data_IF_439452356805
#
_entry.id   IF_439452356805
#
_cell.length_a   1.000
_cell.length_b   1.000
_cell.length_c   1.000
_cell.angle_alpha   90.00
_cell.angle_beta   90.00
_cell.angle_gamma   90.00
#
_symmetry.space_group_name_H-M   'P 1'
#
loop_
_entity.id
_entity.type
_entity.pdbx_description
1 polymer ?
#
# COMPACT_ATOMS: atom_id res chain seq x y z
N UNK A 1 2.62 9.36 2.85
CA UNK A 1 2.31 8.85 1.65
C UNK A 1 1.22 9.94 0.86
N UNK A 2 0.26 9.79 1.73
CA UNK A 2 -1.29 10.94 0.81
C UNK A 2 -0.39 12.05 0.20
N UNK A 3 0.18 12.81 0.20
CA UNK A 3 0.81 14.06 0.01
C UNK A 3 1.84 13.86 -0.88
N UNK A 4 2.31 12.15 -1.17
CA UNK A 4 3.59 11.82 -1.93
C UNK A 4 4.04 11.96 -2.99
N UNK A 5 4.55 12.95 -3.95
CA UNK A 5 4.78 12.92 -5.20
C UNK A 5 5.87 12.35 -6.05
N UNK A 6 6.73 11.69 -5.40
CA UNK A 6 7.31 10.24 -6.38
C UNK A 6 6.73 9.07 -5.90
N UNK A 7 6.31 8.29 -6.89
CA UNK A 7 5.80 7.19 -6.97
C UNK A 7 6.20 6.31 -5.99
N UNK A 8 7.57 5.93 -6.13
CA UNK A 8 8.18 5.54 -5.35
C UNK A 8 8.73 5.28 -4.00
N UNK A 9 8.80 6.58 -3.75
CA UNK A 9 8.47 7.04 -2.34
C UNK A 9 7.27 6.91 -1.56
N UNK A 10 5.90 7.48 -2.28
CA UNK A 10 4.90 6.88 -2.10
C UNK A 10 4.68 5.69 -1.57
N UNK A 11 4.88 4.62 -2.45
CA UNK A 11 5.24 3.03 -2.58
C UNK A 11 6.11 2.70 -1.25
N UNK A 12 7.31 3.32 -0.95
CA UNK A 12 7.90 3.28 0.43
C UNK A 12 7.11 3.88 1.70
N UNK A 13 7.00 4.76 2.26
CA UNK A 13 5.51 4.93 2.76
C UNK A 13 4.41 4.17 3.40
N UNK A 14 4.10 4.12 1.93
CA UNK A 14 2.69 2.64 2.08
C UNK A 14 3.44 1.16 2.77
N UNK A 15 4.72 1.40 2.93
CA UNK A 15 5.31 -0.39 3.41
C UNK A 15 5.06 0.15 5.21
N UNK A 16 5.32 0.91 5.40
CA UNK A 16 5.61 1.27 6.99
C UNK A 16 3.52 1.39 7.58
N UNK A 17 2.91 1.82 6.66
CA UNK A 17 1.22 1.54 7.24
C UNK A 17 1.02 0.12 6.88
N UNK A 18 1.20 -0.86 6.30
CA UNK A 18 1.39 -1.87 6.13
C UNK A 18 1.65 -2.72 7.22
N UNK A 19 2.75 -2.39 7.48
CA UNK A 19 3.57 -3.09 9.04
C UNK A 19 2.62 -2.46 10.36
N UNK A 20 2.19 -1.66 10.20
CA UNK A 20 1.07 -1.37 11.44
C UNK A 20 -0.23 -2.29 11.29
N UNK A 21 -0.78 -2.57 10.20
CA UNK A 21 -1.79 -3.42 10.07
C UNK A 21 -1.42 -4.96 10.69
N UNK A 22 0.03 -5.67 10.17
CA UNK A 22 1.10 -6.70 10.38
C UNK A 22 0.82 -6.81 12.26
N UNK A 23 1.30 -5.53 12.37
CA UNK A 23 1.62 -5.62 14.51
C UNK A 23 0.38 -5.30 14.61
N UNK A 24 -0.86 -4.70 14.44
CA UNK A 24 -2.00 -4.40 14.90
C UNK A 24 -3.22 -5.98 15.31
N UNK A 25 -2.65 -6.97 14.60
CA UNK A 25 -3.04 -8.56 14.08
C UNK A 25 -2.07 -9.63 14.13
N UNK A 26 -0.94 -9.79 14.74
CA UNK A 26 -0.32 -10.75 14.50
C UNK A 26 -0.61 -12.14 14.02
N UNK A 27 -1.54 -12.16 14.82
CA UNK A 27 -2.26 -13.96 14.37
C UNK A 27 -2.40 -13.84 12.63
N UNK A 28 -2.45 -13.24 12.49
CA UNK A 28 -2.91 -13.20 10.60
C UNK A 28 -1.72 -12.39 9.76
N UNK A 29 -0.76 -12.26 10.40
CA UNK A 29 0.17 -11.20 9.96
C UNK A 29 0.89 -12.39 9.12
N UNK A 30 0.81 -13.89 8.70
CA UNK A 30 1.40 -14.64 7.64
C UNK A 30 0.82 -14.40 6.40
N UNK A 31 -0.41 -14.40 6.19
CA UNK A 31 -0.77 -13.84 5.11
C UNK A 31 -0.85 -12.68 4.46
N UNK A 32 -0.94 -11.78 5.58
CA UNK A 32 -0.87 -10.21 5.30
C UNK A 32 0.07 -10.18 4.50
N UNK A 33 1.55 -10.38 4.86
CA UNK A 33 2.76 -10.03 4.82
C UNK A 33 3.14 -10.59 3.58
N UNK A 34 2.24 -12.27 2.96
CA UNK A 34 2.40 -12.19 1.54
C UNK A 34 1.92 -11.51 0.93
N UNK A 35 0.66 -11.55 1.14
CA UNK A 35 -0.05 -10.32 0.30
C UNK A 35 0.19 -9.36 -0.07
N UNK A 36 0.67 -8.94 1.13
CA UNK A 36 1.65 -7.51 0.76
C UNK A 36 2.75 -7.45 0.00
N UNK A 37 3.29 -8.53 0.17
CA UNK A 37 4.58 -8.22 -0.45
C UNK A 37 4.53 -8.40 -1.77
N UNK A 38 3.84 -9.75 -2.13
CA UNK A 38 3.03 -10.21 -3.58
C UNK A 38 3.04 -8.77 -4.31
N UNK A 39 2.04 -7.77 -3.47
CA UNK A 39 1.49 -6.63 -4.37
C UNK A 39 2.56 -5.19 -4.94
N UNK A 40 3.78 -5.11 -3.62
CA UNK A 40 4.35 -4.28 -3.40
C UNK A 40 5.10 -4.20 -4.53
N UNK A 41 5.61 -5.87 -4.86
CA UNK A 41 6.70 -5.89 -5.72
C UNK A 41 6.48 -5.84 -6.92
N UNK A 42 4.64 -5.92 -7.25
CA UNK A 42 4.50 -6.24 -8.48
C UNK A 42 4.28 -4.11 -8.61
N UNK A 43 3.85 -3.42 -7.84
CA UNK A 43 3.68 -1.68 -8.14
C UNK A 43 4.97 -1.22 -8.01
N UNK A 44 6.14 -1.98 -7.17
CA UNK A 44 7.62 -1.33 -7.60
C UNK A 44 8.08 -1.52 -8.74
N UNK A 45 8.02 -2.94 -9.47
CA UNK A 45 8.77 -3.53 -10.71
C UNK A 45 7.68 -2.39 -11.67
N UNK A 46 6.09 -2.18 -11.62
CA UNK A 46 5.56 -1.19 -12.91
C UNK A 46 6.04 -0.06 -12.89
N UNK A 47 5.86 0.56 -11.58
CA UNK A 47 6.85 1.84 -11.21
C UNK A 47 7.82 1.99 -11.83
N UNK A 48 9.22 1.00 -12.03
CA UNK A 48 10.29 1.23 -12.45
C UNK A 48 10.21 1.34 -14.23
N UNK A 49 9.25 0.96 -14.64
CA UNK A 49 8.67 1.16 -16.27
C UNK A 49 7.95 2.47 -16.71
N UNK A 50 7.60 3.30 -15.68
CA UNK A 50 7.09 4.13 -15.55
C UNK A 50 7.97 5.32 -16.42
N UNK A 51 6.86 5.98 -17.33
CA UNK A 51 8.32 6.81 -18.04
C UNK A 51 8.57 8.66 -16.92
N UNK A 52 7.61 8.53 -15.93
CA UNK A 52 8.41 9.24 -14.54
C UNK A 52 8.15 8.67 -13.50
N UNK A 53 8.86 8.96 -12.38
CA UNK A 53 9.00 8.98 -10.98
C UNK A 53 8.11 9.88 -10.02
N UNK A 54 7.50 11.31 -10.91
CA UNK A 54 6.17 12.58 -10.52
C UNK A 54 5.14 12.25 -10.90
N UNK A 55 3.86 12.25 -10.26
CA UNK A 55 3.28 11.94 -10.66
C UNK A 55 2.27 13.15 -11.24
N UNK A 56 2.83 14.49 -11.46
CA UNK A 56 2.38 15.38 -11.85
C UNK A 56 2.70 15.45 -13.23
N UNK A 57 4.00 14.65 -13.39
CA UNK A 57 4.52 14.38 -14.95
C UNK A 57 3.62 13.42 -15.35
N UNK A 58 2.97 12.34 -14.64
CA UNK A 58 2.36 11.17 -14.76
C UNK A 58 0.92 11.47 -15.61
N UNK A 59 0.59 12.79 -15.10
CA UNK A 59 -0.94 12.81 -15.32
C UNK A 59 -0.92 13.74 -16.83
N UNK A 60 0.14 14.07 -17.39
CA UNK A 60 0.33 14.81 -18.58
C UNK A 60 1.34 13.90 -19.59
N UNK A 61 1.32 12.84 -19.52
CA UNK A 61 1.85 11.65 -20.32
C UNK A 61 1.30 10.56 -20.06
N UNK A 62 0.10 10.31 -21.13
CA UNK A 62 -0.53 8.83 -21.09
C UNK A 62 0.62 7.69 -20.67
N UNK A 63 0.32 6.98 -20.17
CA UNK A 63 0.95 5.24 -20.37
C UNK A 63 0.10 4.07 -20.98
N UNK A 64 1.24 3.25 -21.60
CA UNK A 64 0.68 2.41 -22.09
C UNK A 64 -0.75 1.27 -21.50
N UNK A 65 -1.82 0.79 -22.48
CA UNK A 65 -2.51 0.39 -21.55
C UNK A 65 -2.77 -0.83 -20.60
N UNK A 66 -1.55 -1.83 -21.12
CA UNK A 66 -1.12 -3.29 -20.70
C UNK A 66 -0.79 -2.87 -19.28
N UNK A 67 0.06 -1.88 -18.89
CA UNK A 67 0.67 -1.38 -18.14
C UNK A 67 -0.38 -0.89 -16.72
N UNK A 68 -1.05 -0.09 -17.30
CA UNK A 68 -1.82 0.53 -16.61
C UNK A 68 -2.80 -0.43 -16.02
N UNK A 69 -3.70 -1.71 -16.94
CA UNK A 69 -4.27 -2.51 -16.22
C UNK A 69 -3.34 -3.54 -15.48
N UNK A 70 -2.21 -3.50 -15.52
CA UNK A 70 -1.21 -4.39 -14.24
C UNK A 70 -1.44 -3.59 -13.15
N UNK A 71 -0.90 -2.25 -13.37
CA UNK A 71 -1.12 -1.44 -12.38
C UNK A 71 -2.32 -1.16 -11.13
N UNK A 72 -3.39 -1.41 -11.83
CA UNK A 72 -4.60 -0.68 -11.20
C UNK A 72 -5.14 -2.35 -10.58
N UNK A 73 -4.75 -3.54 -11.35
CA UNK A 73 -4.96 -4.42 -10.42
C UNK A 73 -4.35 -4.76 -9.20
N UNK A 74 -2.78 -4.41 -9.49
CA UNK A 74 -1.89 -4.53 -8.05
C UNK A 74 -2.37 -3.14 -7.35
N UNK A 75 -3.02 -1.74 -7.49
CA UNK A 75 -3.51 -1.23 -7.18
C UNK A 75 -4.70 -1.47 -6.30
N UNK A 76 -5.71 -2.16 -6.85
CA UNK A 76 -6.78 -2.59 -5.97
C UNK A 76 -6.56 -3.62 -4.93
N UNK A 77 -5.42 -4.50 -5.18
CA UNK A 77 -5.28 -5.33 -4.42
C UNK A 77 -4.79 -5.18 -2.96
N UNK A 78 -3.99 -3.50 -3.11
CA UNK A 78 -3.62 -3.09 -1.78
C UNK A 78 -4.47 -1.94 -1.17
N UNK A 79 -5.24 -1.69 -1.99
CA UNK A 79 -6.49 -1.03 -1.34
C UNK A 79 -7.48 -1.90 -1.01
N UNK A 80 -7.02 -3.28 -0.99
CA UNK A 80 -8.44 -4.01 -0.38
C UNK A 80 -9.99 -3.72 -1.26
N UNK A 81 -10.15 -4.02 -2.70
CA UNK A 81 -11.15 -3.97 -3.32
C UNK A 81 -11.37 -5.67 -3.61
N UNK A 82 -12.49 -5.77 -3.17
CA UNK A 82 -13.25 -7.62 -3.43
C UNK A 82 -12.62 -7.78 -4.54
N UNK A 83 -11.97 -9.68 -4.37
CA UNK A 83 -11.71 -10.44 -5.92
C UNK A 83 -10.04 -10.67 -5.37
N UNK A 84 -9.35 -9.50 -4.74
CA UNK A 84 -7.79 -9.94 -4.65
C UNK A 84 -7.70 -10.26 -3.17
N UNK A 85 -6.55 -11.07 -3.13
CA UNK A 85 -5.96 -11.66 -1.70
C UNK A 85 -5.97 -10.03 -0.77
N UNK A 86 -5.26 -8.96 -1.09
CA UNK A 86 -5.51 -8.22 -0.09
C UNK A 86 -6.95 -7.83 0.40
N UNK A 87 -7.75 -7.91 -0.25
CA UNK A 87 -9.53 -7.99 0.20
C UNK A 87 -9.17 -8.85 1.77
N UNK A 88 -9.24 -10.09 1.34
CA UNK A 88 -9.38 -11.06 2.17
C UNK A 88 -8.19 -11.22 3.66
N UNK A 89 -6.53 -10.64 3.24
CA UNK A 89 -6.03 -10.03 4.38
C UNK A 89 -6.52 -9.51 5.25
N UNK A 90 -6.81 -7.79 4.85
CA UNK A 90 -7.99 -7.25 5.63
C UNK A 90 -8.71 -7.11 6.51
N UNK A 91 -9.38 -8.17 5.67
CA UNK A 91 -11.41 -8.30 6.14
C UNK A 91 -10.53 -9.34 7.57
N UNK A 92 -9.44 -10.20 7.11
CA UNK A 92 -9.24 -11.48 8.45
C UNK A 92 -8.29 -10.22 9.37
N UNK A 93 -7.67 -9.38 9.48
CA UNK A 93 -6.78 -8.57 9.88
C UNK A 93 -7.98 -7.56 10.91
N UNK A 94 -8.95 -7.39 10.09
CA UNK A 94 -10.31 -6.49 11.00
C UNK A 94 -10.85 -6.99 11.99
N UNK A 95 -10.83 -8.62 11.81
CA UNK A 95 -11.55 -9.86 12.54
C UNK A 95 -10.81 -9.92 14.20
N UNK A 96 -9.60 -9.21 14.09
CA UNK A 96 -8.39 -9.63 14.90
C UNK A 96 -8.26 -8.59 16.09
N UNK A 97 -8.88 -7.21 15.19
CA UNK A 97 -8.83 -6.18 16.22
C UNK A 97 -9.08 -5.55 17.35
N UNK A 98 -8.34 -5.07 18.10
CA UNK A 98 -8.93 -4.07 19.45
C UNK A 98 -9.89 -3.04 19.19
N UNK A 99 -10.72 -3.17 19.94
CA UNK A 99 -11.83 -2.29 19.41
C UNK A 99 -11.22 -0.34 19.79
N UNK A 100 -10.11 -0.12 19.98
CA UNK A 100 -9.49 0.84 20.30
C UNK A 100 -8.66 1.17 18.66
N UNK A 101 -7.84 0.07 17.98
CA UNK A 101 -7.71 -0.07 17.13
C UNK A 101 -8.15 0.08 15.37
N UNK A 102 -9.30 -0.41 15.70
CA UNK A 102 -10.77 -0.16 14.41
C UNK A 102 -10.44 1.45 14.21
N UNK A 103 -10.46 2.61 14.41
CA UNK A 103 -10.14 3.54 14.21
C UNK A 103 -9.36 3.93 13.26
N UNK A 104 -8.42 3.76 13.74
CA UNK A 104 -6.88 4.03 13.13
C UNK A 104 -6.58 3.32 11.76
N UNK A 105 -7.31 2.22 11.70
CA UNK A 105 -6.94 1.31 10.86
C UNK A 105 -7.74 1.56 9.86
N UNK A 106 -8.99 2.32 9.84
CA UNK A 106 -10.19 2.86 8.92
C UNK A 106 -9.39 3.86 8.28
N UNK A 107 -9.02 5.05 9.14
CA UNK A 107 -7.86 5.82 8.70
C UNK A 107 -6.83 5.42 7.57
N UNK A 108 -6.20 4.24 7.83
CA UNK A 108 -5.32 4.24 7.13
C UNK A 108 -5.55 3.54 6.29
N UNK A 109 -6.93 2.87 6.22
CA UNK A 109 -7.45 1.73 4.64
C UNK A 109 -7.81 3.13 3.95
N UNK A 110 -8.54 3.86 4.36
CA UNK A 110 -8.64 5.07 3.48
C UNK A 110 -7.87 6.08 3.09
N UNK A 111 -6.70 6.34 3.98
CA UNK A 111 -5.54 6.70 3.18
C UNK A 111 -4.74 5.96 2.15
N UNK A 112 -4.89 4.64 2.64
CA UNK A 112 -4.50 3.32 1.47
C UNK A 112 -4.67 3.97 0.03
N UNK A 113 -6.36 4.16 0.15
CA UNK A 113 -7.41 4.40 -1.31
C UNK A 113 -7.48 5.69 -1.81
N UNK A 114 -7.20 6.77 -1.32
CA UNK A 114 -6.65 8.01 -1.69
C UNK A 114 -5.23 7.81 -2.18
N UNK A 115 -4.01 7.02 -1.21
CA UNK A 115 -3.22 7.66 -2.67
C UNK A 115 -3.01 7.10 -3.92
N UNK A 116 -3.48 5.71 -3.61
CA UNK A 116 -3.50 3.92 -4.71
C UNK A 116 -4.46 4.95 -5.99
N UNK A 117 -5.41 5.50 -5.75
CA UNK A 117 -5.93 6.45 -6.26
C UNK A 117 -5.09 7.53 -7.78
N UNK A 118 -4.06 7.51 -7.16
CA UNK A 118 -3.46 8.54 -7.96
C UNK A 118 -2.50 7.66 -9.11
N UNK A 119 -2.65 5.97 -8.91
CA UNK A 119 -2.11 5.43 -9.91
C UNK A 119 -3.41 5.18 -10.58
N UNK A 120 -4.40 4.88 -10.09
CA UNK A 120 -5.87 4.36 -10.67
C UNK A 120 -6.15 4.92 -12.10
N UNK A 121 -6.10 6.33 -11.38
CA UNK A 121 -6.72 7.42 -12.50
C UNK A 121 -5.51 8.27 -13.60
N UNK A 122 -4.60 7.81 -13.36
CA UNK A 122 -3.11 8.24 -14.44
C UNK A 122 -3.65 7.96 -16.26
N UNK A 123 -3.91 9.27 -16.76
CA UNK A 123 -3.75 8.84 -18.16
C UNK A 123 -3.45 7.41 -18.87
N UNK A 124 -4.19 6.90 -19.58
CA UNK A 124 -4.00 5.52 -20.12
C UNK A 124 -4.46 5.68 -21.72
N UNK A 125 -3.51 5.42 -22.62
CA UNK A 125 -3.61 4.96 -24.08
C UNK A 125 -3.21 3.58 -24.78
N UNK A 126 -4.18 3.56 -25.81
CA UNK A 126 -3.92 2.26 -26.83
C UNK A 126 -2.31 2.73 -27.85
N UNK A 127 -1.28 2.91 -27.08
CA UNK A 127 0.09 3.27 -28.02
C UNK A 127 0.27 2.33 -29.27
N UNK A 128 0.44 2.77 -30.22
CA UNK A 128 0.73 2.14 -31.42
C UNK A 128 2.78 1.65 -31.36
N UNK A 129 2.81 3.01 -30.51
CA UNK A 129 4.14 2.58 -29.72
C UNK A 129 4.48 2.08 -28.92
N UNK A 130 4.58 0.37 -28.38
CA UNK A 130 4.80 0.28 -27.20
C UNK A 130 6.22 0.46 -26.52
N UNK A 131 5.73 0.78 -25.06
CA UNK A 131 6.77 0.74 -24.29
C UNK A 131 7.80 -0.59 -24.11
N UNK A 132 8.72 -0.25 -24.88
CA UNK A 132 10.27 -1.52 -24.96
C UNK A 132 10.48 -1.67 -23.55
N UNK A 133 9.12 -2.91 -23.14
CA UNK A 133 9.46 -3.57 -21.46
C UNK A 133 10.11 -4.85 -22.16
N UNK A 134 11.09 -5.50 -21.22
CA UNK A 134 11.59 -6.75 -21.60
C UNK A 134 10.69 -8.00 -20.87
N UNK A 135 10.12 -9.07 -21.73
CA UNK A 135 9.80 -10.13 -21.37
C UNK A 135 9.71 -10.53 -20.20
N UNK A 136 10.86 -10.86 -19.74
CA UNK A 136 10.66 -10.68 -18.22
C UNK A 136 10.22 -9.79 -16.78
N UNK A 137 9.91 -8.95 -17.42
CA UNK A 137 8.82 -8.23 -16.66
C UNK A 137 7.59 -8.32 -16.55
N UNK A 138 7.05 -8.87 -17.82
CA UNK A 138 5.37 -9.81 -18.00
C UNK A 138 5.55 -11.12 -17.41
N UNK A 139 7.02 -12.01 -17.12
CA UNK A 139 6.67 -12.99 -16.55
C UNK A 139 6.80 -12.47 -14.57
N UNK A 140 7.62 -11.94 -14.29
CA UNK A 140 7.63 -11.16 -13.19
C UNK A 140 5.57 -11.15 -12.52
N UNK A 141 5.50 -9.90 -13.79
CA UNK A 141 4.00 -9.62 -12.89
C UNK A 141 3.02 -10.67 -13.47
N UNK A 142 3.19 -11.49 -14.12
CA UNK A 142 2.49 -12.64 -14.29
C UNK A 142 2.35 -13.62 -13.16
N UNK A 143 3.70 -13.95 -12.51
CA UNK A 143 4.19 -14.55 -11.11
C UNK A 143 3.26 -13.85 -9.86
N UNK A 144 3.93 -12.57 -10.33
CA UNK A 144 3.38 -11.51 -8.71
C UNK A 144 1.68 -11.83 -8.81
N UNK A 145 1.21 -11.50 -9.57
CA UNK A 145 -0.42 -10.84 -9.85
C UNK A 145 -0.99 -12.33 -9.77
N UNK A 146 -0.67 -13.50 -10.54
CA UNK A 146 -1.09 -14.97 -10.42
C UNK A 146 -0.93 -15.15 -8.77
N UNK A 147 0.03 -15.17 -8.13
CA UNK A 147 0.08 -15.34 -6.49
C UNK A 147 -0.87 -14.42 -5.98
N UNK A 148 -1.31 -13.85 -6.16
CA UNK A 148 -2.68 -12.73 -5.56
C UNK A 148 -3.58 -13.50 -5.89
N UNK A 149 -4.06 -14.22 -7.22
CA UNK A 149 -5.46 -15.06 -7.56
C UNK A 149 -5.02 -16.07 -6.48
N UNK A 150 -4.80 -16.99 -6.40
CA UNK A 150 -3.88 -18.29 -5.59
C UNK A 150 -4.33 -18.14 -4.35
N UNK A 151 -3.31 -16.71 -3.28
CA UNK A 151 -3.72 -16.44 -2.30
C UNK A 151 -4.70 -16.06 -2.05
N UNK A 152 -5.99 -15.56 -3.03
CA UNK A 152 -7.34 -15.38 -3.03
C UNK A 152 -8.13 -16.08 -2.08
N UNK A 153 -7.31 -18.03 -2.37
CA UNK A 153 -8.09 -19.28 -2.51
C UNK A 153 -8.01 -19.28 -0.66
N UNK A 154 -7.07 -18.71 0.07
CA UNK A 154 -6.81 -19.69 1.53
C UNK A 154 -7.52 -18.90 2.26
N UNK A 155 -8.77 -17.61 1.58
CA UNK A 155 -9.78 -17.12 2.32
C UNK A 155 -11.06 -16.46 1.63
N UNK A 156 -11.61 -18.01 1.56
CA UNK A 156 -12.70 -17.58 0.70
C UNK A 156 -14.22 -17.03 1.40
N UNK A 157 -14.06 -17.19 2.79
CA UNK A 157 -15.30 -16.78 4.16
C UNK A 157 -15.19 -15.41 4.41
N UNK A 158 -13.56 -14.59 3.13
CA UNK A 158 -13.93 -13.34 3.56
C UNK A 158 -15.33 -12.95 2.60
N UNK A 159 -15.71 -13.49 1.67
CA UNK A 159 -16.78 -12.77 0.63
C UNK A 159 -18.08 -12.75 1.23
N UNK A 160 -18.34 -12.34 2.55
CA UNK A 160 -19.68 -12.09 2.92
C UNK A 160 -20.14 -10.87 2.70
N UNK A 161 -21.69 -10.47 2.24
CA UNK A 161 -21.82 -8.97 1.54
C UNK A 161 -21.36 -7.91 2.58
N UNK A 162 -21.90 -8.33 3.81
CA UNK A 162 -21.36 -7.80 5.38
C UNK A 162 -20.07 -6.68 5.17
N UNK A 163 -19.30 -8.09 4.69
CA UNK A 163 -17.53 -7.19 4.48
C UNK A 163 -17.11 -6.90 3.24
N UNK A 164 -17.95 -7.09 2.48
CA UNK A 164 -17.74 -6.54 0.99
C UNK A 164 -17.83 -4.97 1.20
N UNK A 165 -18.95 -4.81 1.38
CA UNK A 165 -19.46 -3.70 1.79
C UNK A 165 -18.47 -2.49 2.23
N UNK A 166 -18.49 -2.86 3.64
CA UNK A 166 -17.68 -1.84 4.20
C UNK A 166 -16.04 -1.34 3.13
N UNK A 167 -15.54 -2.32 2.89
CA UNK A 167 -14.12 -1.90 1.97
C UNK A 167 -14.62 -1.29 0.72
N UNK A 168 -15.53 -2.10 0.30
CA UNK A 168 -16.08 -0.72 -1.03
C UNK A 168 -16.51 0.91 -0.85
N UNK A 169 -17.07 1.04 0.34
CA UNK A 169 -17.35 2.30 0.64
C UNK A 169 -16.20 3.21 0.90
N UNK A 170 -14.58 2.03 1.51
CA UNK A 170 -14.15 2.99 2.32
C UNK A 170 -13.01 3.21 1.03
N UNK A 171 -13.36 2.81 0.07
CA UNK A 171 -12.19 2.55 -1.44
C UNK A 171 -13.30 3.99 -2.23
N UNK A 172 -14.46 3.59 -1.90
CA UNK A 172 -15.32 5.26 -2.65
C UNK A 172 -15.00 6.18 -2.10
N UNK A 173 -15.02 6.53 -0.53
CA UNK A 173 -14.87 7.71 -0.13
C UNK A 173 -13.02 8.22 -0.39
N UNK A 174 -12.55 7.34 -0.49
CA UNK A 174 -11.16 7.46 -0.60
C UNK A 174 -10.69 8.13 -1.91
N UNK A 175 -11.57 7.46 -3.05
CA UNK A 175 -11.35 8.28 -4.46
C UNK A 175 -12.31 9.49 -4.41
N UNK A 176 -13.33 9.59 -3.81
CA UNK A 176 -13.85 10.92 -3.90
C UNK A 176 -12.91 11.61 -3.01
N UNK A 177 -12.37 11.89 -2.20
CA UNK A 177 -10.98 12.73 -1.15
C UNK A 177 -10.24 13.02 -2.34
N UNK A 178 -9.59 11.65 -2.74
CA UNK A 178 -8.37 11.90 -4.09
C UNK A 178 -9.15 13.39 -5.44
N UNK A 179 -10.08 12.95 -5.73
CA UNK A 179 -10.51 13.73 -7.06
C UNK A 179 -10.97 14.90 -6.89
N UNK A 180 -11.97 15.10 -5.44
CA UNK A 180 -12.05 16.40 -5.18
C UNK A 180 -11.18 17.27 -4.51
N UNK A 181 -10.21 16.92 -3.43
CA UNK A 181 -9.42 17.58 -2.61
C UNK A 181 -7.92 16.80 -2.56
N UNK A 182 -7.31 15.91 -2.79
CA UNK A 182 -6.08 15.81 -2.48
C UNK A 182 -4.94 15.59 -4.49
N UNK A 183 -6.36 15.97 -4.97
CA UNK A 183 -5.85 15.97 -6.90
C UNK A 183 -5.33 17.29 -6.68
N UNK A 184 -5.54 18.23 -6.53
CA UNK A 184 -5.76 19.47 -6.28
C UNK A 184 -4.81 20.27 -5.31
N UNK A 185 -4.36 19.27 -4.29
CA UNK A 185 -3.49 19.99 -3.29
C UNK A 185 -2.27 19.72 -3.53
N UNK A 186 -0.99 20.93 -3.35
CA UNK A 186 0.13 20.78 -4.03
C UNK A 186 1.36 21.22 -2.53
N UNK A 187 0.67 20.18 -0.92
CA UNK A 187 1.71 20.57 -0.10
C UNK A 187 2.81 20.19 -0.34
N UNK A 188 3.41 20.91 0.39
CA UNK A 188 5.00 20.20 0.41
C UNK A 188 5.55 20.15 1.84
N UNK A 189 5.97 18.65 2.39
CA UNK A 189 6.01 18.24 4.01
C UNK A 189 7.96 18.77 3.98
N UNK A 190 8.38 19.48 4.80
CA UNK A 190 9.67 19.95 5.27
C UNK A 190 10.13 18.37 5.39
N UNK A 191 11.33 17.76 4.68
CA UNK A 191 12.12 16.78 4.48
C UNK A 191 13.41 16.20 6.01
N UNK A 192 13.36 17.38 6.72
CA UNK A 192 14.65 17.49 7.88
C UNK A 192 14.29 16.30 8.70
N UNK A 193 13.22 15.62 9.26
CA UNK A 193 13.16 14.17 9.68
C UNK A 193 13.92 13.18 8.69
N UNK A 194 13.40 13.67 7.63
CA UNK A 194 14.03 11.94 6.37
C UNK A 194 15.59 11.92 6.37
N UNK A 195 16.34 12.95 7.35
CA UNK A 195 17.84 13.31 6.98
C UNK A 195 18.23 12.11 7.53
N UNK A 196 19.98 11.54 7.43
CA UNK A 196 20.14 10.58 7.86
C UNK A 196 20.50 10.79 8.76
N UNK A 197 21.30 11.52 9.41
CA UNK A 197 21.93 12.19 11.07
C UNK A 197 20.97 11.97 11.94
N UNK A 198 19.58 12.70 11.47
CA UNK A 198 18.48 12.65 12.30
C UNK A 198 17.78 11.40 12.43
N UNK A 199 17.78 10.26 11.00
CA UNK A 199 17.35 9.13 11.15
C UNK A 199 18.11 8.23 12.10
N UNK A 200 19.80 8.48 12.05
CA UNK A 200 20.61 7.56 12.71
C UNK A 200 20.35 8.19 14.33
N UNK A 201 20.33 9.29 14.50
CA UNK A 201 20.04 9.91 15.94
C UNK A 201 18.69 9.12 16.48
N UNK A 202 17.22 9.14 15.89
CA UNK A 202 16.22 8.31 16.23
C UNK A 202 16.40 7.25 16.59
N UNK A 203 16.97 6.33 15.68
CA UNK A 203 17.03 5.07 15.64
C UNK A 203 18.18 4.83 17.09
N UNK A 204 18.99 5.42 17.27
CA UNK A 204 19.77 4.98 18.33
C UNK A 204 19.04 5.55 19.63
N UNK A 205 18.41 6.68 19.66
CA UNK A 205 17.31 6.92 20.75
C UNK A 205 16.24 6.04 21.00
N UNK A 206 16.14 5.39 20.23
CA UNK A 206 14.59 4.20 20.42
C UNK A 206 15.50 3.39 21.24
N UNK A 207 16.73 2.37 20.32
CA UNK A 207 17.30 1.81 21.13
C UNK A 207 17.97 2.04 22.34
N UNK A 208 18.18 2.87 22.73
CA UNK A 208 18.87 2.93 24.46
C UNK A 208 17.13 2.94 24.98
N UNK A 209 16.02 3.66 24.72
CA UNK A 209 14.65 3.75 25.36
C UNK A 209 14.01 2.38 25.86
N UNK A 210 14.29 1.44 24.15
CA UNK A 210 13.78 -0.53 24.69
C UNK A 210 14.75 -1.14 25.36
N UNK A 211 16.46 -0.50 25.11
CA UNK A 211 17.29 -1.19 26.47
C UNK A 211 16.64 -1.01 27.80
N UNK A 212 16.53 0.46 27.98
CA UNK A 212 15.69 0.77 29.30
C UNK A 212 14.50 0.30 29.96
N UNK A 213 13.72 -0.22 28.84
CA UNK A 213 12.80 -0.50 29.47
C UNK A 213 12.55 -1.91 29.80
N UNK A 214 13.79 -2.52 28.82
CA UNK A 214 13.99 -3.58 29.32
C UNK A 214 14.61 -4.30 30.79
N UNK A 215 15.48 -3.35 30.57
CA UNK A 215 16.25 -3.24 32.63
C UNK A 215 15.59 -3.10 33.13
N UNK A 216 14.51 -1.88 33.54
CA UNK A 216 13.85 -1.61 34.54
C UNK A 216 12.69 -2.69 34.45
N UNK A 217 12.48 -3.44 33.83
CA UNK A 217 11.92 -4.49 33.74
C UNK A 217 11.98 -6.11 34.56
N UNK A 218 13.28 -6.14 34.11
CA UNK A 218 14.41 -7.01 34.74
C UNK A 218 14.88 -7.12 35.97
N UNK A 219 14.86 -5.67 36.76
CA UNK A 219 14.57 -5.88 38.05
C UNK A 219 13.39 -5.99 39.03
N UNK A 220 12.44 -5.64 38.43
CA UNK A 220 11.06 -6.13 39.10
C UNK A 220 10.79 -7.27 39.11
N UNK A 221 11.88 -8.89 38.12
CA UNK A 221 11.38 -9.23 38.28
C UNK A 221 11.68 -10.73 39.36
N UNK A 222 12.59 -10.49 39.72
CA UNK A 222 13.57 -10.85 41.10
C UNK A 222 12.99 -10.31 42.60
#
# INVERSE_FOLDING_TARGET
>A
AVFEKDTKRMLAFHTISQLGFVLAAPVVAGFYALTHGLVKSALFLIAGVLPSRNFKELHHKPIDNQIWVALVIASFSISGFPLLSGFGAKVLTSKNLLPWQVIGMNIAAVGTAISFAKFIFLPHQKNEKKIKVKLGFWWAIAVLLGGLIVANAFYYEAYTLNNIIKPLVSIAIGWLAYLLIFQKLAIKFPRVVEEFDHLIGFMSFMLILLFWIVWTQSDFST
#
